data_IF_713416601092
#
_entry.id   IF_713416601092
#
_cell.length_a   1.000
_cell.length_b   1.000
_cell.length_c   1.000
_cell.angle_alpha   90.00
_cell.angle_beta   90.00
_cell.angle_gamma   90.00
#
_symmetry.space_group_name_H-M   'P 1'
#
loop_
_entity.id
_entity.type
_entity.pdbx_description
1 polymer ?
#
# COMPACT_ATOMS: atom_id res chain seq x y z
N UNK A 1 -19.34 31.48 -7.77
CA UNK A 1 -18.72 31.92 -6.39
C UNK A 1 -17.81 30.76 -5.79
N UNK A 2 -16.87 31.02 -5.73
CA UNK A 2 -15.50 30.16 -5.18
C UNK A 2 -15.49 30.43 -3.60
N UNK A 3 -15.28 29.59 -2.85
CA UNK A 3 -15.29 29.93 -1.54
C UNK A 3 -13.98 28.95 -0.85
N UNK A 4 -13.13 29.59 -0.09
CA UNK A 4 -11.89 29.30 0.27
C UNK A 4 -11.93 28.16 1.23
N UNK A 5 -12.88 27.93 1.93
CA UNK A 5 -13.26 27.06 3.54
C UNK A 5 -12.65 26.10 3.48
N UNK A 6 -11.65 25.63 4.11
CA UNK A 6 -11.40 24.13 4.22
C UNK A 6 -10.99 22.83 2.85
N UNK A 7 -9.87 23.65 2.32
CA UNK A 7 -9.60 22.44 0.72
C UNK A 7 -8.07 21.74 1.43
N UNK A 8 -8.35 22.04 2.44
CA UNK A 8 -7.63 20.42 3.23
C UNK A 8 -7.86 20.22 4.99
N UNK A 9 -8.16 19.39 5.35
CA UNK A 9 -8.92 18.86 6.66
C UNK A 9 -9.67 17.25 6.72
N UNK A 10 -10.88 17.07 7.80
CA UNK A 10 -11.33 15.78 7.65
C UNK A 10 -12.24 15.81 6.23
N UNK A 11 -12.22 15.32 5.50
CA UNK A 11 -13.09 14.67 4.51
C UNK A 11 -14.30 13.90 5.34
N UNK A 12 -16.13 14.51 4.92
CA UNK A 12 -17.07 13.58 5.24
C UNK A 12 -18.15 13.93 4.55
N UNK A 13 -18.41 12.84 4.41
CA UNK A 13 -19.88 12.97 3.26
C UNK A 13 -21.09 12.65 3.95
N UNK A 14 -22.49 12.92 3.40
CA UNK A 14 -23.57 12.30 3.86
C UNK A 14 -24.47 12.46 3.02
N UNK A 15 -25.13 11.04 2.60
CA UNK A 15 -26.33 10.92 1.47
C UNK A 15 -25.35 11.30 0.16
N UNK A 16 -23.96 11.24 -0.19
CA UNK A 16 -23.73 11.36 -1.75
C UNK A 16 -23.11 13.17 -1.47
N UNK A 17 -23.07 14.23 -0.46
CA UNK A 17 -22.96 15.46 -0.43
C UNK A 17 -21.92 15.22 0.24
N UNK A 18 -20.48 16.56 0.17
CA UNK A 18 -19.71 16.35 1.16
C UNK A 18 -19.86 17.33 1.86
N UNK A 19 -19.53 17.40 2.83
CA UNK A 19 -20.19 18.08 4.18
C UNK A 19 -18.57 18.26 4.84
N UNK A 20 -17.28 17.83 4.30
CA UNK A 20 -16.15 18.26 5.12
C UNK A 20 -15.08 18.96 4.02
N UNK A 21 -14.31 18.85 4.59
CA UNK A 21 -12.97 19.05 3.39
C UNK A 21 -13.14 18.65 2.28
N UNK A 22 -12.27 19.36 0.95
CA UNK A 22 -12.16 18.54 -0.18
C UNK A 22 -11.17 17.28 -0.37
N UNK A 23 -10.03 17.56 0.60
CA UNK A 23 -8.85 16.70 0.67
C UNK A 23 -8.47 16.34 2.37
N UNK A 24 -8.24 15.22 2.59
CA UNK A 24 -7.83 14.91 4.11
C UNK A 24 -6.38 14.11 3.99
N UNK A 25 -5.16 14.24 4.80
CA UNK A 25 -4.22 13.33 4.32
C UNK A 25 -4.46 13.14 6.24
N UNK A 26 -3.58 11.79 5.94
CA UNK A 26 -3.32 10.86 7.63
C UNK A 26 -2.59 9.94 7.18
N UNK A 27 -1.85 9.88 8.66
CA UNK A 27 -0.46 8.53 9.00
C UNK A 27 -0.91 7.50 9.85
N UNK A 28 -0.69 6.54 9.60
CA UNK A 28 -0.92 5.71 10.93
C UNK A 28 0.23 4.39 10.71
N UNK A 29 0.47 3.32 11.51
CA UNK A 29 1.17 1.86 11.47
C UNK A 29 1.18 1.56 10.29
N UNK A 30 -0.01 1.60 9.30
CA UNK A 30 0.19 1.02 8.00
C UNK A 30 0.75 2.01 7.09
N UNK A 31 0.92 3.46 7.22
CA UNK A 31 1.65 3.88 6.79
C UNK A 31 0.93 5.50 6.44
N UNK A 32 0.92 6.15 5.10
CA UNK A 32 -0.30 6.81 4.79
C UNK A 32 -1.52 6.76 3.86
N UNK A 33 -2.37 7.64 3.83
CA UNK A 33 -3.53 8.44 3.21
C UNK A 33 -3.84 9.49 2.66
N UNK A 34 -4.84 9.43 1.52
CA UNK A 34 -5.26 10.51 1.02
C UNK A 34 -6.32 9.97 0.80
N UNK A 35 -7.85 11.27 1.28
CA UNK A 35 -8.92 10.94 0.93
C UNK A 35 -9.55 12.47 0.18
N UNK A 36 -10.27 11.95 -0.79
CA UNK A 36 -10.64 13.12 -2.00
C UNK A 36 -12.36 13.03 -1.03
N UNK A 37 -12.75 14.14 -1.59
CA UNK A 37 -14.74 14.19 -1.29
C UNK A 37 -15.63 13.94 -2.31
N UNK A 38 -14.61 13.87 -3.82
CA UNK A 38 -15.02 12.75 -4.44
C UNK A 38 -15.25 11.07 -4.18
N UNK A 39 -14.69 10.76 -2.77
CA UNK A 39 -14.46 9.22 -2.95
C UNK A 39 -13.40 8.56 -2.81
N UNK A 40 -12.76 9.38 -3.89
CA UNK A 40 -11.34 8.38 -3.96
C UNK A 40 -10.62 8.54 -2.63
N UNK A 41 -9.59 7.47 -2.69
CA UNK A 41 -8.80 7.34 -1.17
C UNK A 41 -7.29 6.43 -1.87
N UNK A 42 -6.25 6.64 -1.71
CA UNK A 42 -5.51 6.31 -1.85
C UNK A 42 -4.34 5.89 -0.40
N UNK A 43 -3.82 4.88 -0.25
CA UNK A 43 -2.80 4.71 0.67
C UNK A 43 -1.33 4.06 0.25
N UNK A 44 -0.35 4.42 0.86
CA UNK A 44 0.58 3.94 0.84
C UNK A 44 1.71 3.76 1.39
N UNK A 45 2.37 2.80 1.35
CA UNK A 45 3.60 2.64 2.61
C UNK A 45 5.10 2.14 1.96
N UNK A 46 5.75 2.02 2.90
CA UNK A 46 7.11 0.75 2.56
C UNK A 46 7.35 -0.07 3.68
N UNK A 47 7.46 -1.11 3.17
CA UNK A 47 7.90 -1.90 4.23
C UNK A 47 9.04 -2.05 5.33
N UNK A 48 9.25 -2.55 6.50
CA UNK A 48 10.50 -2.87 7.12
C UNK A 48 11.60 -3.79 5.88
N UNK A 49 12.71 -3.61 6.11
CA UNK A 49 13.97 -4.46 5.17
C UNK A 49 13.09 -5.82 5.24
N UNK A 50 12.95 -6.97 3.87
CA UNK A 50 12.63 -7.92 3.87
C UNK A 50 13.84 -8.76 3.11
N UNK A 51 13.76 -9.45 4.00
CA UNK A 51 15.05 -10.52 4.03
C UNK A 51 14.86 -11.96 3.48
N UNK A 52 15.08 -12.32 2.28
CA UNK A 52 15.18 -13.40 1.34
C UNK A 52 16.23 -14.72 1.99
N UNK A 53 15.30 -15.51 2.41
CA UNK A 53 16.09 -17.08 3.03
C UNK A 53 15.63 -18.09 2.40
N UNK A 54 14.91 -18.35 1.51
CA UNK A 54 14.77 -19.45 0.55
C UNK A 54 15.46 -19.67 -1.00
N UNK A 55 15.81 -20.29 -1.51
CA UNK A 55 16.03 -20.43 -2.69
C UNK A 55 15.19 -21.67 -3.29
N UNK A 56 14.24 -20.83 -4.52
CA UNK A 56 13.51 -21.91 -5.46
C UNK A 56 13.62 -21.77 -6.62
N UNK A 57 13.95 -22.49 -7.55
CA UNK A 57 13.92 -22.51 -9.11
C UNK A 57 14.82 -21.28 -9.70
N UNK A 58 16.28 -21.14 -8.81
CA UNK A 58 17.19 -20.37 -9.00
C UNK A 58 16.81 -18.92 -8.43
N UNK A 59 15.27 -18.43 -7.44
CA UNK A 59 15.03 -17.05 -7.29
C UNK A 59 15.29 -17.21 -5.72
N UNK A 60 15.75 -16.10 -5.25
CA UNK A 60 15.69 -16.61 -3.72
C UNK A 60 14.40 -14.87 -2.83
N UNK A 61 13.72 -16.07 -2.02
CA UNK A 61 12.55 -15.38 -2.12
C UNK A 61 12.00 -15.34 -0.23
N UNK A 62 11.42 -14.14 -0.06
CA UNK A 62 11.06 -14.44 1.44
C UNK A 62 10.37 -15.22 1.98
N UNK A 63 11.18 -16.06 3.05
CA UNK A 63 10.22 -17.06 3.56
C UNK A 63 8.88 -16.93 4.14
N UNK A 64 8.80 -15.46 4.76
CA UNK A 64 7.64 -14.95 5.38
C UNK A 64 7.06 -13.97 4.46
N UNK A 65 5.73 -13.71 4.33
CA UNK A 65 4.62 -12.90 3.69
C UNK A 65 4.86 -12.01 4.61
N UNK A 66 5.15 -10.19 3.85
CA UNK A 66 4.83 -9.42 4.35
C UNK A 66 3.42 -8.96 4.19
N UNK A 67 3.08 -8.57 5.18
CA UNK A 67 1.02 -8.44 4.96
C UNK A 67 1.66 -7.02 5.58
N UNK A 68 0.29 -5.97 5.41
CA UNK A 68 0.04 -4.45 4.79
C UNK A 68 -1.41 -3.93 5.26
N UNK A 69 -1.74 -3.93 6.68
CA UNK A 69 -2.67 -3.48 7.08
C UNK A 69 -2.90 -1.67 6.66
N UNK A 70 -4.02 -1.51 5.52
CA UNK A 70 -4.27 0.01 5.19
C UNK A 70 -4.34 0.98 6.84
N UNK A 71 -4.18 2.31 6.15
CA UNK A 71 -3.89 3.37 7.19
C UNK A 71 -5.78 3.93 7.33
N UNK A 72 -6.14 3.29 6.33
CA UNK A 72 -7.80 3.92 5.80
C UNK A 72 -8.67 2.30 5.43
N UNK A 73 -9.43 2.05 6.02
CA UNK A 73 -10.22 1.11 5.15
C UNK A 73 -10.96 1.92 4.29
N UNK A 74 -10.89 0.82 2.91
CA UNK A 74 -11.76 0.80 1.68
C UNK A 74 -13.14 0.66 1.31
N UNK A 75 -14.23 0.49 0.55
CA UNK A 75 -15.30 0.15 0.78
C UNK A 75 -15.39 -0.91 0.50
N UNK A 76 -14.71 -1.30 -0.75
CA UNK A 76 -14.52 -2.38 -1.24
C UNK A 76 -13.22 -2.80 -1.95
N UNK A 77 -12.96 -4.22 -2.54
CA UNK A 77 -11.65 -4.20 -2.36
C UNK A 77 -11.29 -3.33 -3.21
N UNK A 78 -10.00 -2.64 -3.21
CA UNK A 78 -9.09 -1.39 -4.02
C UNK A 78 -8.65 -2.08 -4.85
N UNK A 79 -8.18 -1.53 -6.02
CA UNK A 79 -6.75 -1.78 -6.68
C UNK A 79 -5.44 -1.65 -6.12
N UNK A 80 -4.47 -2.73 -5.91
CA UNK A 80 -4.04 -3.04 -5.17
C UNK A 80 -2.21 -2.90 -6.49
N UNK A 81 -1.19 -2.16 -6.20
CA UNK A 81 -0.31 -2.39 -6.55
C UNK A 81 0.54 -2.07 -5.61
N UNK A 82 2.16 -3.36 -5.70
CA UNK A 82 2.85 -3.44 -4.89
C UNK A 82 4.34 -3.77 -5.49
N UNK A 83 5.40 -2.80 -5.49
CA UNK A 83 6.56 -3.22 -6.29
C UNK A 83 7.88 -3.59 -5.28
N UNK A 84 8.47 -3.92 -6.20
CA UNK A 84 9.61 -4.19 -5.14
C UNK A 84 11.13 -3.41 -5.18
N UNK A 85 11.64 -3.40 -3.97
CA UNK A 85 13.37 -2.62 -4.63
C UNK A 85 14.22 -3.31 -3.49
N UNK A 86 15.49 -3.95 -4.33
CA UNK A 86 16.51 -5.19 -4.13
C UNK A 86 17.26 -3.92 -2.98
N UNK A 87 17.90 -3.85 -1.74
CA UNK A 87 18.70 -3.13 -1.31
C UNK A 87 20.18 -2.95 -1.80
N UNK A 88 20.73 -3.91 -3.10
CA UNK A 88 21.73 -3.82 -3.90
C UNK A 88 21.55 -4.87 -4.85
N UNK A 89 22.34 -4.31 -6.19
CA UNK A 89 22.10 -4.76 -7.56
C UNK A 89 20.69 -4.52 -8.36
N UNK A 90 20.59 -5.23 -9.08
CA UNK A 90 19.36 -5.19 -10.20
C UNK A 90 18.35 -6.35 -10.28
N UNK A 91 17.00 -6.03 -10.73
CA UNK A 91 15.99 -7.10 -11.13
C UNK A 91 15.66 -7.95 -9.44
N UNK A 92 14.18 -6.93 -8.99
CA UNK A 92 13.30 -7.15 -8.04
C UNK A 92 12.03 -7.72 -8.17
N UNK A 93 11.13 -8.66 -7.96
CA UNK A 93 9.87 -8.82 -8.26
C UNK A 93 8.97 -8.75 -6.89
N UNK A 94 7.88 -8.83 -6.99
CA UNK A 94 6.85 -8.93 -6.26
C UNK A 94 5.27 -9.91 -6.39
N UNK A 95 5.42 -10.55 -5.34
CA UNK A 95 3.70 -11.49 -6.05
C UNK A 95 3.39 -11.08 -4.35
N UNK A 96 1.63 -11.43 -4.56
CA UNK A 96 0.78 -11.15 -3.20
C UNK A 96 -0.06 -12.10 -3.42
N UNK A 97 -1.01 -12.57 -1.92
CA UNK A 97 -1.62 -13.79 -2.08
C UNK A 97 -2.77 -12.95 -2.51
N UNK A 98 -3.62 -11.96 -1.65
CA UNK A 98 -4.71 -11.15 -1.92
C UNK A 98 -4.80 -9.69 -1.13
N UNK A 99 -6.25 -9.96 -1.45
CA UNK A 99 -6.25 -8.44 -1.13
C UNK A 99 -7.72 -8.12 -0.86
N UNK A 100 -7.86 -7.36 0.40
CA UNK A 100 -9.07 -6.77 0.99
C UNK A 100 -9.58 -5.46 1.06
N UNK A 101 -10.28 -5.14 1.76
CA UNK A 101 -11.15 -3.89 2.05
C UNK A 101 -9.53 -3.24 3.05
N UNK A 102 -9.16 -3.62 4.01
CA UNK A 102 -8.51 -3.31 5.55
C UNK A 102 -6.73 -3.60 5.21
N UNK A 103 -6.95 -4.58 3.56
CA UNK A 103 -5.35 -4.89 3.94
C UNK A 103 -4.85 -5.76 2.88
N UNK A 104 -4.21 -5.99 2.81
CA UNK A 104 -3.40 -7.15 1.92
C UNK A 104 -2.21 -8.37 2.48
N UNK A 105 -2.31 -9.24 2.35
CA UNK A 105 -1.31 -10.55 2.86
C UNK A 105 -0.64 -11.24 1.78
N UNK A 106 0.48 -12.23 2.57
CA UNK A 106 1.35 -12.71 1.59
C UNK A 106 2.39 -12.26 0.93
N UNK A 107 2.71 -10.90 0.87
CA UNK A 107 3.67 -10.13 -0.25
C UNK A 107 4.96 -10.74 -0.33
N UNK A 108 5.34 -11.22 -1.08
CA UNK A 108 6.93 -11.84 -1.02
C UNK A 108 7.91 -10.60 -2.33
N UNK A 109 9.00 -10.74 -1.49
CA UNK A 109 9.80 -9.97 -2.20
C UNK A 109 10.78 -11.45 -2.66
N UNK A 110 10.90 -11.27 -3.82
CA UNK A 110 11.26 -12.30 -4.99
C UNK A 110 12.84 -11.19 -5.83
N UNK A 111 13.87 -11.88 -5.37
CA UNK A 111 15.57 -11.65 -6.16
C UNK A 111 15.84 -12.39 -7.09
N UNK A 112 16.09 -12.06 -8.57
CA UNK A 112 16.95 -13.00 -9.40
C UNK A 112 18.50 -13.00 -8.85
N UNK A 113 18.44 -14.02 -8.01
CA UNK A 113 19.97 -14.32 -7.31
C UNK A 113 20.36 -15.90 -7.04
N UNK A 114 21.54 -16.56 -7.20
CA UNK A 114 21.66 -17.87 -7.01
C UNK A 114 22.04 -17.90 -4.94
N UNK A 115 22.10 -16.70 -4.35
CA UNK A 115 22.48 -16.70 -2.66
C UNK A 115 21.43 -16.52 -2.33
N UNK A 116 20.67 -17.10 -1.18
CA UNK A 116 19.87 -16.68 -0.04
C UNK A 116 21.10 -15.53 0.88
N UNK A 117 19.83 -14.57 1.67
CA UNK A 117 20.59 -13.32 2.68
C UNK A 117 20.76 -12.45 1.87
N UNK A 118 20.30 -11.81 0.96
CA UNK A 118 19.67 -10.93 -0.25
C UNK A 118 18.95 -9.72 0.44
N UNK A 119 18.72 -8.75 0.71
CA UNK A 119 17.46 -7.74 1.25
C UNK A 119 16.85 -6.74 0.26
N UNK A 120 15.72 -6.71 0.75
CA UNK A 120 15.22 -4.98 0.12
C UNK A 120 13.71 -4.61 0.47
N UNK A 121 13.13 -4.07 -0.08
CA UNK A 121 11.91 -3.74 0.49
C UNK A 121 11.18 -3.69 -0.43
N UNK A 122 9.33 -3.88 0.05
CA UNK A 122 8.20 -3.64 -0.57
C UNK A 122 7.72 -2.36 -0.44
N UNK A 123 7.16 -2.34 -1.63
CA UNK A 123 6.57 -0.69 -2.01
C UNK A 123 5.19 -0.93 -2.22
N UNK A 124 4.27 -0.48 -1.15
CA UNK A 124 2.66 -0.74 -1.33
C UNK A 124 1.83 0.30 -1.57
N UNK A 125 0.86 0.53 -2.64
CA UNK A 125 0.09 1.63 -3.09
C UNK A 125 -1.11 0.84 -3.53
N UNK A 126 -2.27 1.49 -2.45
CA UNK A 126 -3.53 1.33 -3.22
C UNK A 126 -4.66 1.94 -3.81
N UNK A 127 -5.24 1.97 -4.15
CA UNK A 127 -6.59 3.45 -4.79
C UNK A 127 -7.83 2.77 -4.66
N UNK A 128 -8.73 3.12 -4.41
CA UNK A 128 -9.83 2.88 -4.41
C UNK A 128 -11.39 3.94 -3.94
N UNK A 129 -12.43 3.06 -3.38
CA UNK A 129 -13.41 3.99 -2.99
C UNK A 129 -13.40 3.80 -1.23
N UNK A 130 -13.75 5.16 -0.72
CA UNK A 130 -13.81 5.55 0.54
C UNK A 130 -15.86 5.38 1.35
N UNK A 131 -16.44 5.44 0.04
CA UNK A 131 -17.75 5.57 0.30
C UNK A 131 -18.44 5.32 -0.86
#
# INVERSE_FOLDING_TARGET
MFHTENVVGTVSQSAGKVTGAAVQYGSGPGGKFRRFADGTQECWVTSPEVVTDTLVDSRDISAEGWEWDFPAGFLSTPNVHVTARRWSGAHALSAMNGSGTFGINGCKLLLSTEYEGNSGFLHGYAIGRWY
#
